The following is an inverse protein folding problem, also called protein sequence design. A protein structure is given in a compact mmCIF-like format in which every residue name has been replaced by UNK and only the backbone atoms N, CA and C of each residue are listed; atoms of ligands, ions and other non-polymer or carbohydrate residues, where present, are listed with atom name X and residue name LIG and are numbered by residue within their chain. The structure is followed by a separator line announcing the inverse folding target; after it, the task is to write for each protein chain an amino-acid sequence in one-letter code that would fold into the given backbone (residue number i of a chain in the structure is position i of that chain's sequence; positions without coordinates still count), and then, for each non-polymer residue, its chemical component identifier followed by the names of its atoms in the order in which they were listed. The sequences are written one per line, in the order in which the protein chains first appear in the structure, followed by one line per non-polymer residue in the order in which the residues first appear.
data_IF_494409440190
#
_entry.id   IF_494409440190
#
_cell.length_a   1.000
_cell.length_b   1.000
_cell.length_c   1.000
_cell.angle_alpha   90.00
_cell.angle_beta   90.00
_cell.angle_gamma   90.00
#
_symmetry.space_group_name_H-M   'P 1'
#
loop_
_entity.id
_entity.type
_entity.pdbx_description
1 polymer ?
#
# COMPACT_ATOMS: atom_id res chain seq x y z
N UNK A 1 1.64 30.43 11.00
CA UNK A 1 2.84 30.26 9.98
C UNK A 1 3.96 28.93 10.06
N UNK A 2 4.25 28.62 11.34
CA UNK A 2 4.56 27.52 11.31
C UNK A 2 3.99 26.02 10.69
N UNK A 3 3.14 25.60 10.67
CA UNK A 3 1.76 24.73 10.33
C UNK A 3 2.04 24.64 9.26
N UNK A 4 1.77 25.96 8.46
CA UNK A 4 1.15 25.53 6.85
C UNK A 4 2.80 25.20 6.23
N UNK A 5 3.93 25.67 7.05
CA UNK A 5 5.33 25.19 6.36
C UNK A 5 5.67 23.73 6.77
N UNK A 6 4.66 23.05 8.01
CA UNK A 6 4.89 22.30 8.09
C UNK A 6 4.25 21.06 7.29
N UNK A 7 3.27 21.28 6.70
CA UNK A 7 1.92 20.43 5.63
C UNK A 7 2.82 20.40 4.79
N UNK A 8 3.21 21.59 3.70
CA UNK A 8 3.62 21.66 2.80
C UNK A 8 4.97 21.13 2.25
N UNK A 9 5.64 20.83 4.16
CA UNK A 9 6.95 19.71 3.43
C UNK A 9 6.42 18.56 3.67
N UNK A 10 5.08 18.19 4.32
CA UNK A 10 4.63 16.75 4.23
C UNK A 10 3.81 15.96 2.96
N UNK A 11 3.16 17.20 2.36
CA UNK A 11 2.68 16.22 0.93
C UNK A 11 4.30 16.16 0.42
N UNK A 12 4.94 17.38 0.44
CA UNK A 12 5.97 17.13 -0.79
C UNK A 12 7.13 15.66 -0.54
N UNK A 13 6.95 15.06 0.65
CA UNK A 13 7.63 14.05 0.62
C UNK A 13 6.73 12.88 0.20
N UNK A 14 5.26 13.08 -0.01
CA UNK A 14 4.57 12.29 -0.59
C UNK A 14 4.78 11.62 -1.61
N UNK A 15 4.75 13.04 -2.45
CA UNK A 15 5.09 12.90 -3.80
C UNK A 15 6.27 12.38 -4.29
N UNK A 16 7.36 12.80 -3.43
CA UNK A 16 8.82 12.09 -3.42
C UNK A 16 8.52 10.69 -3.54
N UNK A 17 8.29 10.33 -2.66
CA UNK A 17 8.20 8.29 -2.78
C UNK A 17 6.73 8.07 -3.73
N UNK A 18 5.87 8.51 -4.02
CA UNK A 18 4.85 8.17 -5.17
C UNK A 18 6.22 7.92 -6.28
N UNK A 19 6.68 9.13 -6.83
CA UNK A 19 7.62 9.35 -8.23
C UNK A 19 8.69 8.28 -7.93
N UNK A 20 9.00 7.89 -6.72
CA UNK A 20 10.40 7.05 -6.47
C UNK A 20 9.67 4.92 -6.73
N UNK A 21 8.36 5.54 -6.12
CA UNK A 21 7.67 4.37 -6.49
C UNK A 21 7.21 4.11 -7.94
N UNK A 22 6.83 4.64 -8.62
CA UNK A 22 6.57 4.84 -9.95
C UNK A 22 7.79 4.41 -10.87
N UNK A 23 8.82 5.22 -10.75
CA UNK A 23 9.76 4.67 -11.41
C UNK A 23 10.39 2.87 -11.13
N UNK A 24 10.55 3.30 -9.67
CA UNK A 24 11.12 1.45 -9.93
C UNK A 24 10.01 0.01 -9.80
N UNK A 25 8.99 1.02 -10.00
CA UNK A 25 7.97 -0.01 -10.14
C UNK A 25 7.40 -0.51 -11.76
N UNK A 26 7.46 0.69 -12.19
CA UNK A 26 7.85 0.74 -13.68
C UNK A 26 9.53 0.11 -14.56
N UNK A 27 10.14 0.34 -13.37
CA UNK A 27 11.78 0.48 -14.26
C UNK A 27 12.10 1.72 -14.94
N UNK A 28 11.59 2.38 -14.87
CA UNK A 28 11.25 3.74 -15.77
C UNK A 28 12.69 4.96 -15.27
N UNK A 29 13.65 5.36 -16.07
CA UNK A 29 14.66 6.14 -15.52
C UNK A 29 14.00 7.15 -15.18
N UNK A 30 12.75 7.71 -15.24
CA UNK A 30 12.23 9.05 -15.08
C UNK A 30 10.94 9.42 -14.45
N UNK A 31 10.42 9.76 -13.66
CA UNK A 31 9.06 10.02 -13.26
C UNK A 31 8.82 11.24 -12.62
N UNK A 32 7.54 11.76 -12.42
CA UNK A 32 7.46 13.03 -12.35
C UNK A 32 6.00 13.24 -11.66
N UNK A 33 6.01 14.14 -10.56
CA UNK A 33 4.05 14.98 -10.47
C UNK A 33 4.59 16.34 -10.40
N UNK A 34 3.20 16.37 -11.47
CA UNK A 34 2.63 18.14 -11.76
C UNK A 34 1.46 18.05 -11.47
N UNK A 35 1.50 19.22 -10.50
CA UNK A 35 0.78 19.64 -9.64
C UNK A 35 -0.50 20.80 -10.45
N UNK A 36 -1.59 20.48 -10.61
CA UNK A 36 -2.24 21.70 -11.76
C UNK A 36 -2.55 22.67 -11.26
N UNK A 37 -2.26 23.81 -11.16
CA UNK A 37 -2.36 25.50 -10.71
C UNK A 37 -3.42 25.64 -11.45
N UNK A 38 -4.67 25.81 -10.46
CA UNK A 38 -6.00 25.95 -11.06
C UNK A 38 -6.64 27.58 -12.00
N UNK A 39 -5.23 28.17 -11.17
CA UNK A 39 -5.53 30.07 -11.52
C UNK A 39 -5.25 30.04 -13.16
N UNK A 40 -4.68 28.94 -13.67
CA UNK A 40 -3.69 29.79 -15.09
C UNK A 40 -3.54 28.19 -16.00
N UNK A 41 -3.98 27.59 -15.64
CA UNK A 41 -4.44 25.72 -15.81
C UNK A 41 -3.15 25.16 -16.31
N UNK A 42 -1.84 25.75 -15.56
CA UNK A 42 -0.29 24.98 -15.95
C UNK A 42 -0.11 23.99 -15.02
N UNK A 43 0.61 22.98 -15.89
CA UNK A 43 0.79 22.09 -14.69
C UNK A 43 2.68 22.37 -14.14
N UNK A 44 2.76 22.51 -13.09
CA UNK A 44 3.85 22.66 -12.26
C UNK A 44 4.59 21.19 -11.66
N UNK A 45 5.84 20.90 -11.82
CA UNK A 45 6.75 19.85 -11.40
C UNK A 45 6.92 20.18 -10.16
N UNK A 46 5.79 19.47 -9.04
CA UNK A 46 6.19 18.78 -7.74
C UNK A 46 7.21 18.04 -7.05
N UNK A 47 7.63 16.93 -7.48
CA UNK A 47 8.54 15.54 -7.62
C UNK A 47 9.00 15.12 -8.74
N UNK A 48 10.45 14.82 -8.32
CA UNK A 48 10.85 14.22 -9.62
C UNK A 48 11.36 12.60 -9.20
N UNK A 49 11.92 12.35 -9.77
CA UNK A 49 12.89 11.03 -9.82
C UNK A 49 14.01 11.12 -11.71
N UNK A 50 15.03 10.89 -11.31
CA UNK A 50 16.09 10.63 -12.21
C UNK A 50 16.66 11.70 -13.06
N UNK A 51 15.89 13.08 -12.78
CA UNK A 51 16.31 14.11 -13.22
C UNK A 51 16.85 15.22 -12.69
N UNK A 52 17.21 16.08 -13.21
CA UNK A 52 17.78 17.36 -12.50
C UNK A 52 17.09 18.23 -11.41
N UNK A 53 17.41 18.72 -10.18
CA UNK A 53 16.58 18.64 -9.41
C UNK A 53 16.17 20.72 -9.57
N UNK A 54 16.66 21.16 -10.31
CA UNK A 54 16.08 22.37 -10.98
C UNK A 54 14.87 22.14 -11.74
N UNK A 55 14.60 21.05 -12.35
CA UNK A 55 13.12 20.97 -12.80
C UNK A 55 11.91 20.88 -11.95
N UNK A 56 12.09 21.01 -10.44
CA UNK A 56 10.89 21.31 -9.43
C UNK A 56 10.64 22.68 -9.58
N UNK A 57 9.90 22.87 -9.65
CA UNK A 57 8.37 24.02 -9.58
C UNK A 57 8.78 24.99 -11.17
N UNK A 58 9.38 24.34 -12.36
CA UNK A 58 9.32 24.60 -13.78
C UNK A 58 7.60 24.15 -13.95
N UNK A 59 7.35 24.80 -15.77
CA UNK A 59 6.44 24.47 -15.97
C UNK A 59 6.44 23.31 -16.99
N UNK A 60 5.54 22.27 -16.84
CA UNK A 60 5.49 21.00 -17.95
C UNK A 60 4.82 20.87 -19.04
N UNK A 61 3.63 22.08 -18.99
CA UNK A 61 3.10 21.84 -19.75
C UNK A 61 1.46 22.21 -19.47
N UNK A 62 0.30 22.28 -20.31
CA UNK A 62 -1.31 22.96 -19.72
C UNK A 62 -2.24 22.25 -19.36
N UNK A 63 -3.20 22.07 -18.80
CA UNK A 63 -4.37 21.54 -18.22
C UNK A 63 -5.41 20.83 -19.78
N UNK A 64 -4.65 21.43 -21.15
CA UNK A 64 -5.51 21.33 -22.29
C UNK A 64 -5.59 19.94 -23.12
N UNK A 65 -6.44 19.62 -23.68
CA UNK A 65 -6.44 18.65 -24.47
C UNK A 65 -5.37 18.55 -25.62
N UNK A 66 -4.53 19.47 -26.17
CA UNK A 66 -3.40 19.10 -26.96
C UNK A 66 -2.33 18.67 -26.62
N UNK A 67 -2.16 18.26 -25.46
CA UNK A 67 -1.10 17.62 -24.32
C UNK A 67 -1.52 16.47 -23.68
N UNK A 68 -0.46 15.74 -24.05
CA UNK A 68 -0.95 13.78 -23.39
C UNK A 68 -0.90 14.39 -21.96
N UNK A 69 -0.18 14.94 -20.69
CA UNK A 69 -0.84 15.50 -19.07
C UNK A 69 -2.60 16.00 -19.46
N UNK A 70 -2.63 17.08 -20.12
CA UNK A 70 -3.94 17.76 -19.96
C UNK A 70 -4.78 16.67 -20.65
N UNK A 71 -4.82 15.75 -21.60
CA UNK A 71 -5.37 14.86 -22.10
C UNK A 71 -5.92 13.71 -20.55
N UNK A 72 -4.87 13.55 -20.01
CA UNK A 72 -5.24 12.62 -19.32
C UNK A 72 -6.22 13.23 -18.08
N UNK A 73 -5.96 14.43 -17.97
CA UNK A 73 -6.82 15.42 -16.87
C UNK A 73 -8.39 15.24 -17.54
N UNK A 74 -8.57 15.59 -18.53
CA UNK A 74 -9.93 16.10 -19.25
C UNK A 74 -10.45 14.60 -19.24
N UNK A 75 -10.15 13.40 -19.87
CA UNK A 75 -10.48 12.53 -20.29
C UNK A 75 -10.29 11.17 -18.68
N UNK A 76 -9.89 11.85 -17.59
CA UNK A 76 -9.95 11.23 -15.95
C UNK A 76 -9.17 9.60 -16.46
N UNK A 77 -8.48 9.11 -17.58
CA UNK A 77 -8.05 8.59 -17.98
C UNK A 77 -6.25 7.81 -18.33
N UNK A 78 -5.82 7.31 -17.85
CA UNK A 78 -4.40 6.74 -18.49
C UNK A 78 -4.23 7.35 -19.87
N UNK A 79 -3.36 8.08 -20.25
CA UNK A 79 -2.56 8.24 -21.65
C UNK A 79 -1.20 8.08 -21.70
N UNK A 80 -1.31 6.95 -22.44
CA UNK A 80 0.24 6.24 -22.80
C UNK A 80 0.49 6.78 -24.23
N UNK A 81 1.80 7.26 -24.30
CA UNK A 81 2.21 8.07 -25.63
C UNK A 81 3.29 7.26 -26.00
N UNK A 82 3.54 5.84 -27.03
CA UNK A 82 4.75 5.15 -27.31
C UNK A 82 5.67 6.47 -27.70
N UNK A 83 5.46 7.06 -28.63
CA UNK A 83 6.89 7.87 -29.53
C UNK A 83 6.31 9.09 -29.41
N UNK A 84 6.24 9.97 -28.31
CA UNK A 84 6.12 11.94 -28.03
C UNK A 84 6.74 12.65 -29.07
N UNK A 85 7.82 12.28 -29.78
CA UNK A 85 8.43 13.14 -30.63
C UNK A 85 8.02 12.87 -32.43
N UNK A 86 7.27 11.84 -32.56
CA UNK A 86 6.39 11.37 -33.50
C UNK A 86 5.65 12.11 -33.55
N UNK A 87 4.81 11.50 -32.49
CA UNK A 87 3.28 11.80 -32.18
C UNK A 87 2.70 13.49 -32.34
N UNK A 88 3.88 14.20 -31.94
CA UNK A 88 3.50 15.42 -31.46
C UNK A 88 4.25 16.44 -32.43
N UNK A 89 5.79 16.28 -32.99
CA UNK A 89 6.67 16.77 -33.34
C UNK A 89 7.05 18.31 -32.60
N UNK A 90 6.53 19.33 -33.24
CA UNK A 90 7.18 20.51 -32.91
C UNK A 90 5.84 21.32 -31.53
N UNK A 91 5.05 20.32 -31.30
CA UNK A 91 3.93 20.51 -30.28
C UNK A 91 4.52 20.44 -28.79
N UNK A 92 5.49 19.16 -28.60
CA UNK A 92 6.18 18.54 -27.22
C UNK A 92 6.66 19.77 -26.32
N UNK A 93 5.93 19.56 -25.13
CA UNK A 93 6.72 21.00 -24.29
C UNK A 93 8.42 21.24 -23.99
N UNK A 94 8.74 22.09 -23.75
CA UNK A 94 10.41 21.96 -24.09
C UNK A 94 11.18 20.88 -23.05
N UNK A 95 10.38 20.94 -21.42
CA UNK A 95 10.41 20.16 -20.58
C UNK A 95 11.36 18.54 -21.46
N UNK A 96 10.05 17.99 -22.19
CA UNK A 96 9.79 16.57 -22.53
C UNK A 96 11.34 16.86 -23.23
N UNK A 97 11.51 17.65 -24.26
CA UNK A 97 12.58 17.73 -25.59
C UNK A 97 13.81 17.89 -24.41
N UNK A 98 14.20 18.50 -23.63
CA UNK A 98 15.64 18.77 -22.65
C UNK A 98 15.60 17.74 -22.23
N UNK A 99 14.84 17.11 -21.52
CA UNK A 99 14.58 15.90 -20.71
C UNK A 99 14.63 14.23 -21.61
N UNK A 100 15.12 14.51 -23.28
CA UNK A 100 15.28 13.39 -24.29
C UNK A 100 13.56 12.35 -23.98
N UNK A 101 12.50 12.87 -23.16
CA UNK A 101 11.66 12.07 -23.18
C UNK A 101 10.91 11.04 -24.50
N UNK A 102 10.70 9.99 -24.91
CA UNK A 102 10.60 9.67 -25.96
C UNK A 102 9.09 8.72 -26.20
N UNK A 103 8.87 7.73 -24.67
CA UNK A 103 7.64 7.00 -23.95
C UNK A 103 7.40 7.93 -23.02
N UNK A 104 5.93 7.97 -22.90
CA UNK A 104 5.12 8.74 -21.47
C UNK A 104 4.18 7.77 -21.15
N UNK A 105 3.75 7.78 -19.95
CA UNK A 105 2.60 7.84 -19.20
C UNK A 105 2.07 8.25 -17.93
N UNK A 106 1.14 8.88 -18.58
CA UNK A 106 0.39 10.10 -17.79
C UNK A 106 -0.73 9.66 -17.20
N UNK A 107 -1.10 9.94 -15.75
CA UNK A 107 -2.06 9.51 -15.12
C UNK A 107 -2.58 10.47 -13.85
N UNK A 108 -4.10 10.50 -14.42
CA UNK A 108 -4.39 11.89 -13.64
C UNK A 108 -4.50 11.17 -12.17
N UNK A 109 -4.19 12.17 -11.26
CA UNK A 109 -4.48 12.46 -10.04
C UNK A 109 -5.78 13.11 -9.69
N UNK A 110 -6.71 12.22 -9.49
CA UNK A 110 -8.36 12.71 -9.21
C UNK A 110 -8.58 12.33 -7.42
N UNK A 111 -8.70 13.74 -7.01
CA UNK A 111 -9.01 13.71 -5.64
C UNK A 111 -11.05 13.99 -5.65
N UNK A 112 -11.48 13.60 -4.41
CA UNK A 112 -13.17 14.07 -4.32
C UNK A 112 -13.30 15.76 -5.05
N UNK A 113 -12.37 16.37 -4.61
CA UNK A 113 -12.47 18.24 -5.17
C UNK A 113 -12.24 18.63 -6.43
N UNK A 114 -11.41 17.63 -7.55
CA UNK A 114 -11.00 17.37 -8.99
C UNK A 114 -9.66 16.98 -8.48
N UNK A 115 -9.38 17.32 -10.57
CA UNK A 115 -8.29 16.84 -10.14
C UNK A 115 -7.02 17.66 -9.66
N UNK A 116 -5.87 17.03 -8.73
CA UNK A 116 -4.80 17.37 -8.29
C UNK A 116 -3.78 17.55 -9.23
N UNK A 117 -3.70 17.12 -10.30
CA UNK A 117 -2.63 17.08 -11.15
C UNK A 117 -1.91 15.89 -11.80
N UNK A 118 -0.88 15.33 -12.20
CA UNK A 118 -0.59 14.12 -13.08
C UNK A 118 0.80 13.33 -12.00
N UNK A 119 0.49 12.12 -12.12
CA UNK A 119 2.06 11.51 -12.31
C UNK A 119 2.27 11.35 -13.49
N UNK A 120 3.47 11.13 -13.22
CA UNK A 120 3.71 10.62 -15.29
C UNK A 120 5.21 9.66 -14.76
N UNK A 121 5.30 8.66 -15.79
CA UNK A 121 6.64 8.52 -15.73
C UNK A 121 6.97 7.95 -17.59
N UNK A 122 8.18 8.40 -17.21
CA UNK A 122 8.83 8.49 -18.87
C UNK A 122 10.33 7.73 -19.35
N UNK A 123 10.22 7.47 -20.41
CA UNK A 123 11.45 6.61 -21.04
C UNK A 123 12.29 7.75 -21.90
N UNK A 124 13.62 7.24 -21.87
CA UNK A 124 14.21 8.14 -23.02
C UNK A 124 14.81 7.27 -24.40
N UNK A 125 14.01 6.11 -24.35
CA UNK A 125 13.91 5.45 -25.75
C UNK A 125 12.35 5.04 -26.01
N UNK A 126 12.04 4.63 -26.96
CA UNK A 126 10.72 3.75 -27.73
C UNK A 126 10.25 2.65 -26.52
N UNK A 127 9.09 2.20 -24.79
CA UNK A 127 9.65 1.60 -24.36
C UNK A 127 7.75 0.78 -24.49
N UNK A 128 7.85 -0.36 -24.63
CA UNK A 128 6.39 -1.16 -24.85
C UNK A 128 6.01 -1.23 -23.10
N UNK A 129 4.86 -0.46 -23.25
CA UNK A 129 4.00 0.12 -22.03
C UNK A 129 2.80 -1.09 -22.10
N UNK A 130 2.64 -2.23 -21.12
CA UNK A 130 1.37 -3.10 -21.41
C UNK A 130 0.44 -2.96 -20.32
N UNK A 131 -0.42 -3.38 -19.93
CA UNK A 131 -1.57 -2.91 -18.92
C UNK A 131 -1.06 -3.30 -17.40
N UNK A 132 0.04 -3.85 -17.13
CA UNK A 132 0.38 -4.30 -15.82
C UNK A 132 1.18 -2.85 -15.34
N UNK A 133 2.09 -2.09 -16.02
CA UNK A 133 2.31 -0.92 -15.89
C UNK A 133 1.80 0.12 -15.28
N UNK A 134 0.10 0.21 -16.30
CA UNK A 134 -0.71 0.83 -16.35
C UNK A 134 -1.56 0.81 -14.99
N UNK A 135 -1.83 -0.72 -14.48
CA UNK A 135 -2.64 -0.68 -13.68
C UNK A 135 -1.34 -0.94 -12.28
N UNK A 136 -0.23 -1.04 -12.61
CA UNK A 136 0.44 -0.45 -11.12
C UNK A 136 0.38 0.57 -10.70
N UNK A 137 0.57 1.72 -11.55
CA UNK A 137 0.76 3.24 -11.58
C UNK A 137 -0.56 3.88 -11.20
N UNK A 138 -1.50 3.13 -11.70
CA UNK A 138 -3.48 3.69 -11.44
C UNK A 138 -3.19 3.48 -9.83
N UNK A 139 -2.83 2.44 -9.42
CA UNK A 139 -2.30 2.25 -7.90
C UNK A 139 -2.22 3.36 -7.08
N UNK A 140 -0.75 3.42 -7.67
CA UNK A 140 0.43 4.35 -7.13
C UNK A 140 -0.31 5.95 -7.29
N UNK A 141 -1.40 6.05 -8.19
CA UNK A 141 -1.72 7.79 -8.44
C UNK A 141 -2.92 7.76 -7.34
N UNK A 142 -3.58 6.44 -6.89
CA UNK A 142 -4.75 6.46 -6.18
C UNK A 142 -4.46 6.21 -4.88
N UNK A 143 -3.47 5.90 -4.56
CA UNK A 143 -2.45 6.15 -3.25
C UNK A 143 -2.27 7.57 -3.32
N UNK A 144 -1.84 8.29 -4.25
CA UNK A 144 -0.79 10.06 -3.64
C UNK A 144 -2.18 10.73 -3.89
N UNK A 145 -3.23 10.49 -4.74
CA UNK A 145 -4.37 11.59 -4.71
C UNK A 145 -5.59 11.38 -3.66
N UNK A 146 -5.34 10.28 -3.04
CA UNK A 146 -6.19 9.87 -1.38
C UNK A 146 -5.38 10.29 -0.55
N UNK A 147 -3.97 10.74 -0.28
CA UNK A 147 -2.81 11.13 0.53
C UNK A 147 -2.55 13.14 0.37
N UNK A 148 -2.78 13.03 -0.74
CA UNK A 148 -3.04 14.41 -0.84
C UNK A 148 -4.18 14.99 -0.08
N UNK A 149 -5.49 14.74 -0.36
CA UNK A 149 -6.62 14.83 -0.66
C UNK A 149 -6.89 14.67 1.37
N UNK A 150 -6.65 13.76 1.85
CA UNK A 150 -6.71 13.48 3.23
C UNK A 150 -5.48 14.60 4.08
N UNK A 151 -4.54 15.26 3.44
CA UNK A 151 -3.58 16.38 3.65
C UNK A 151 -4.10 17.63 3.60
N UNK A 152 -4.78 18.33 2.63
CA UNK A 152 -5.66 19.02 2.16
C UNK A 152 -7.09 19.54 3.22
N UNK A 153 -7.52 18.10 3.34
CA UNK A 153 -9.04 18.02 4.02
C UNK A 153 -8.14 18.97 6.14
N UNK A 154 -7.23 17.55 6.12
CA UNK A 154 -6.72 17.70 7.66
C UNK A 154 -6.19 19.25 7.94
N UNK A 155 -5.73 20.37 6.91
CA UNK A 155 -5.37 21.48 6.56
C UNK A 155 -6.20 22.61 6.90
N UNK A 156 -7.76 22.18 5.85
CA UNK A 156 -8.99 22.99 5.68
C UNK A 156 -9.78 22.63 7.17
N UNK A 157 -9.58 21.93 8.50
CA UNK A 157 -9.97 21.32 9.82
C UNK A 157 -9.50 22.16 10.90
N UNK A 158 -9.61 23.18 11.13
CA UNK A 158 -9.41 23.76 12.12
C UNK A 158 -10.66 24.09 13.26
N UNK A 159 -10.98 23.18 14.13
CA UNK A 159 -12.43 23.52 15.09
C UNK A 159 -13.66 22.44 14.71
N UNK A 160 -13.05 21.17 14.20
CA UNK A 160 -14.54 20.28 15.42
C UNK A 160 -13.62 18.97 15.65
N UNK A 161 -14.43 18.44 16.58
CA UNK A 161 -13.93 17.43 17.48
C UNK A 161 -15.06 16.09 17.29
N UNK A 162 -15.64 16.57 16.27
CA UNK A 162 -16.76 15.36 16.32
C UNK A 162 -17.11 15.33 14.85
N UNK A 163 -17.18 16.22 14.27
CA UNK A 163 -16.85 16.37 12.59
C UNK A 163 -15.90 15.11 12.16
N UNK A 164 -14.92 15.11 12.94
CA UNK A 164 -13.25 14.00 12.94
C UNK A 164 -13.79 12.63 13.35
N UNK A 165 -14.53 12.41 14.33
CA UNK A 165 -14.86 11.10 14.30
C UNK A 165 -15.92 10.54 13.33
N UNK A 166 -16.91 11.17 12.89
CA UNK A 166 -17.44 10.69 11.97
C UNK A 166 -17.04 10.62 10.51
N UNK A 167 -16.32 11.73 10.00
CA UNK A 167 -15.09 11.66 8.58
C UNK A 167 -14.46 10.36 8.73
N UNK A 168 -13.74 10.30 10.37
CA UNK A 168 -12.45 9.06 10.24
C UNK A 168 -13.60 7.75 10.38
N UNK A 169 -14.74 7.39 10.54
CA UNK A 169 -15.62 6.43 10.06
C UNK A 169 -15.70 5.97 8.68
N UNK A 170 -16.05 7.00 7.76
CA UNK A 170 -16.48 7.19 6.51
C UNK A 170 -15.33 6.61 5.66
N UNK A 171 -14.10 7.45 6.25
CA UNK A 171 -12.96 7.30 5.82
C UNK A 171 -12.63 5.81 5.48
N UNK A 172 -12.55 4.61 7.03
CA UNK A 172 -12.09 3.30 7.64
C UNK A 172 -13.28 2.84 6.43
N UNK A 173 -14.23 3.00 6.59
CA UNK A 173 -15.64 2.05 5.43
C UNK A 173 -15.03 2.67 3.92
N UNK A 174 -14.24 3.51 3.32
CA UNK A 174 -14.22 3.22 1.78
C UNK A 174 -12.82 2.91 1.90
N UNK A 175 -11.94 2.92 2.49
CA UNK A 175 -10.13 2.45 2.38
C UNK A 175 -11.05 0.63 2.58
N UNK A 176 -11.56 0.32 3.39
CA UNK A 176 -11.77 -0.92 3.55
C UNK A 176 -12.26 -1.29 2.28
N UNK A 177 -13.64 -0.76 1.26
CA UNK A 177 -13.93 -1.05 0.43
C UNK A 177 -13.12 -0.96 -0.65
N UNK A 178 -12.04 -0.36 -0.82
CA UNK A 178 -10.82 0.09 -1.92
C UNK A 178 -10.13 -1.32 -1.51
N UNK A 179 -9.60 -1.65 -0.71
CA UNK A 179 -8.79 -2.65 -0.57
C UNK A 179 -9.32 -4.18 -0.55
N UNK A 180 -10.89 -4.20 -0.35
CA UNK A 180 -11.40 -5.25 -0.72
C UNK A 180 -11.38 -5.41 -2.39
N UNK A 181 -11.82 -4.13 -2.73
CA UNK A 181 -11.99 -4.09 -4.20
C UNK A 181 -10.49 -4.47 -5.11
N UNK A 182 -9.49 -3.76 -4.41
CA UNK A 182 -8.09 -4.58 -5.11
C UNK A 182 -7.87 -5.98 -4.80
N UNK A 183 -8.21 -6.96 -3.65
CA UNK A 183 -8.48 -8.07 -3.18
C UNK A 183 -8.88 -8.51 -4.04
N UNK A 184 -10.24 -8.14 -4.46
CA UNK A 184 -11.09 -8.89 -5.05
C UNK A 184 -10.62 -9.29 -6.49
N UNK A 185 -9.86 -7.98 -7.45
CA UNK A 185 -9.32 -7.49 -8.25
C UNK A 185 -7.78 -8.59 -8.41
N UNK A 186 -7.20 -8.75 -7.50
CA UNK A 186 -5.71 -9.47 -7.57
C UNK A 186 -6.48 -10.55 -7.78
N UNK A 187 -7.15 -11.46 -6.61
CA UNK A 187 -7.67 -12.81 -6.58
C UNK A 187 -8.74 -13.30 -7.62
N UNK A 188 -9.47 -12.13 -8.73
CA UNK A 188 -9.70 -12.66 -10.02
C UNK A 188 -8.57 -12.49 -11.08
N UNK A 189 -7.59 -11.71 -10.95
CA UNK A 189 -6.20 -12.20 -11.50
C UNK A 189 -5.47 -13.44 -11.36
N UNK A 190 -5.46 -14.15 -9.97
CA UNK A 190 -4.88 -15.08 -9.63
C UNK A 190 -5.64 -16.45 -10.64
N UNK A 191 -6.88 -15.89 -10.01
CA UNK A 191 -8.09 -17.34 -10.67
C UNK A 191 -7.47 -17.42 -12.29
N UNK A 192 -7.60 -16.30 -13.21
CA UNK A 192 -7.34 -16.16 -14.30
C UNK A 192 -5.83 -16.33 -15.03
N UNK A 193 -5.56 -16.65 -14.45
CA UNK A 193 -3.56 -17.19 -14.57
C UNK A 193 -3.59 -18.60 -14.45
N UNK A 194 -3.14 -18.98 -15.49
CA UNK A 194 -2.72 -20.73 -15.70
C UNK A 194 -1.59 -20.72 -14.67
N UNK A 195 -0.31 -19.98 -14.66
CA UNK A 195 0.61 -19.79 -14.14
C UNK A 195 0.85 -19.97 -12.59
N UNK A 196 0.86 -21.07 -11.83
CA UNK A 196 1.27 -20.88 -10.38
C UNK A 196 1.87 -20.36 -9.46
N UNK A 197 2.93 -19.76 -10.49
CA UNK A 197 4.00 -18.66 -9.49
C UNK A 197 3.10 -17.00 -10.02
N UNK A 198 2.58 -16.81 -10.89
CA UNK A 198 2.03 -16.02 -10.53
C UNK A 198 0.77 -15.35 -10.25
N UNK A 199 0.18 -16.71 -10.35
CA UNK A 199 -1.09 -16.52 -8.84
C UNK A 199 -0.74 -16.40 -7.49
N UNK A 200 0.77 -17.27 -7.12
CA UNK A 200 1.05 -16.89 -6.08
C UNK A 200 1.28 -15.06 -5.70
N UNK A 201 2.08 -14.62 -6.63
CA UNK A 201 2.80 -13.20 -6.72
C UNK A 201 1.68 -12.76 -6.17
N UNK A 202 0.14 -12.99 -7.03
CA UNK A 202 -0.86 -11.86 -6.49
C UNK A 202 -1.38 -12.17 -5.43
N UNK A 203 -1.42 -13.32 -4.74
CA UNK A 203 -1.63 -13.37 -3.44
C UNK A 203 -0.57 -12.83 -2.56
N UNK A 204 0.11 -13.26 -2.71
CA UNK A 204 0.87 -12.79 -1.66
C UNK A 204 1.11 -10.86 -1.85
N UNK A 205 0.63 -10.11 -2.62
CA UNK A 205 0.58 -8.39 -2.76
C UNK A 205 -0.58 -8.54 -2.63
N UNK A 206 -1.84 -9.50 -2.95
CA UNK A 206 -3.30 -9.14 -1.87
C UNK A 206 -3.04 -9.27 -0.66
N UNK A 207 -2.12 -10.22 0.28
CA UNK A 207 -2.26 -10.31 1.51
C UNK A 207 -1.05 -9.04 2.25
N UNK A 208 -0.09 -8.42 1.59
CA UNK A 208 0.36 -7.09 1.72
C UNK A 208 -0.49 -6.66 1.94
N UNK A 209 -1.26 -6.16 0.74
CA UNK A 209 -2.24 -4.83 0.38
C UNK A 209 -2.91 -5.02 1.81
N UNK A 210 -3.44 -6.09 2.46
CA UNK A 210 -4.36 -6.32 3.39
C UNK A 210 -4.05 -5.88 4.58
N UNK A 211 -2.98 -6.04 5.08
CA UNK A 211 -1.49 -6.23 6.05
C UNK A 211 -1.94 -4.79 6.31
N UNK A 212 -0.98 -3.67 5.44
CA UNK A 212 -1.06 -2.04 5.28
C UNK A 212 -2.69 -1.57 5.17
N UNK A 213 -3.76 -1.61 5.12
CA UNK A 213 -4.96 -1.24 4.91
C UNK A 213 -5.22 -1.68 6.42
N UNK A 214 -4.81 -2.81 7.26
CA UNK A 214 -5.26 -2.52 8.68
C UNK A 214 -4.15 -1.57 9.58
N UNK A 215 -3.31 -1.55 8.91
CA UNK A 215 -2.43 -0.87 9.38
C UNK A 215 -2.46 0.72 9.27
N UNK A 216 -3.18 1.38 8.24
CA UNK A 216 -3.35 2.52 8.32
C UNK A 216 -4.90 2.89 8.46
N UNK A 217 -6.11 1.61 8.59
CA UNK A 217 -7.27 2.26 9.58
C UNK A 217 -6.67 2.63 11.11
N UNK A 218 -5.56 2.59 11.30
CA UNK A 218 -5.09 2.65 12.83
C UNK A 218 -3.93 3.68 12.74
N UNK A 219 -2.94 4.34 11.77
CA UNK A 219 -2.32 5.12 12.15
C UNK A 219 -3.29 6.72 11.67
N UNK A 220 -4.20 6.48 10.75
CA UNK A 220 -5.57 7.46 11.07
C UNK A 220 -5.95 8.30 12.29
N UNK A 221 -6.10 7.22 13.59
CA UNK A 221 -6.48 7.40 14.58
C UNK A 221 -5.37 8.16 15.67
N UNK A 222 -4.50 8.15 14.87
CA UNK A 222 -3.32 8.79 16.13
C UNK A 222 -2.76 10.47 15.49
N UNK A 223 -3.08 10.92 16.24
CA UNK A 223 -2.35 12.21 15.60
C UNK A 223 -0.82 12.71 15.76
N UNK A 224 -0.30 13.72 14.76
CA UNK A 224 0.62 14.28 14.72
C UNK A 224 1.69 14.14 15.09
N UNK A 225 2.25 12.62 15.76
CA UNK A 225 3.45 11.74 16.11
C UNK A 225 3.45 11.04 15.66
N UNK A 226 3.51 10.55 14.58
CA UNK A 226 3.49 9.09 13.57
C UNK A 226 4.63 8.50 12.90
N UNK A 227 5.24 8.16 14.05
CA UNK A 227 6.41 7.57 13.51
C UNK A 227 6.70 5.92 14.91
N UNK A 228 5.28 6.01 15.31
CA UNK A 228 5.36 5.02 16.65
C UNK A 228 4.00 4.71 16.80
N UNK A 229 3.70 3.30 16.18
CA UNK A 229 2.20 2.79 16.33
C UNK A 229 2.13 1.60 17.41
N UNK A 230 1.05 1.22 18.30
CA UNK A 230 0.72 0.46 19.10
C UNK A 230 0.33 -0.89 18.40
N UNK A 231 1.13 -1.92 18.38
CA UNK A 231 1.05 -3.00 17.75
C UNK A 231 -0.06 -4.20 18.00
N UNK A 232 -0.61 -3.81 19.33
CA UNK A 232 -1.75 -4.33 19.85
C UNK A 232 -3.12 -3.88 19.40
N UNK A 233 -3.29 -2.45 19.30
CA UNK A 233 -4.30 -1.73 18.50
C UNK A 233 -4.52 -1.88 16.93
N UNK A 234 -2.99 -2.61 16.15
CA UNK A 234 -3.04 -2.89 14.75
C UNK A 234 -3.54 -3.66 14.73
N UNK A 235 -3.12 -4.99 15.86
CA UNK A 235 -3.13 -6.31 15.07
C UNK A 235 -5.04 -6.67 15.50
N UNK A 236 -5.12 -5.85 16.76
CA UNK A 236 -6.98 -6.00 16.83
C UNK A 236 -7.75 -5.19 15.77
N UNK A 237 -7.21 -4.82 15.09
CA UNK A 237 -8.13 -3.96 13.97
C UNK A 237 -7.74 -4.78 12.47
N UNK A 238 -6.76 -5.34 12.29
CA UNK A 238 -6.38 -6.36 11.55
C UNK A 238 -7.20 -7.69 11.99
N UNK A 239 -7.46 -8.31 13.13
CA UNK A 239 -8.29 -9.22 13.26
C UNK A 239 -9.59 -9.18 13.05
N UNK A 240 -10.37 -7.89 13.52
CA UNK A 240 -11.59 -7.44 12.90
C UNK A 240 -12.08 -7.00 11.45
N UNK A 241 -11.01 -6.90 10.67
CA UNK A 241 -11.05 -7.06 9.32
C UNK A 241 -10.87 -8.76 8.58
N UNK A 242 -10.05 -9.73 9.48
CA UNK A 242 -10.19 -11.23 9.03
C UNK A 242 -11.72 -11.30 8.96
N UNK A 243 -12.83 -11.27 9.32
CA UNK A 243 -14.05 -12.05 9.65
C UNK A 243 -14.66 -11.58 8.33
N UNK A 244 -14.42 -10.29 7.74
CA UNK A 244 -14.78 -9.91 6.30
C UNK A 244 -14.32 -10.32 5.22
N UNK A 245 -12.77 -10.92 5.02
CA UNK A 245 -12.02 -11.35 4.33
C UNK A 245 -11.63 -13.06 4.36
N UNK A 246 -11.91 -13.72 4.93
CA UNK A 246 -11.54 -15.00 4.97
C UNK A 246 -12.72 -15.88 5.07
N UNK A 247 -13.85 -15.27 4.90
CA UNK A 247 -15.24 -16.00 5.18
C UNK A 247 -15.35 -17.15 6.50
N UNK A 248 -15.03 -16.69 7.75
CA UNK A 248 -14.72 -17.67 8.58
C UNK A 248 -15.83 -18.81 8.85
N UNK A 249 -16.90 -17.74 9.19
CA UNK A 249 -17.88 -18.79 9.34
C UNK A 249 -18.23 -19.81 8.02
N UNK A 250 -18.13 -19.55 6.70
CA UNK A 250 -18.50 -20.66 5.81
C UNK A 250 -17.22 -21.66 5.27
N UNK A 251 -16.13 -21.23 6.51
CA UNK A 251 -15.21 -22.44 6.55
C UNK A 251 -15.58 -22.87 8.05
N UNK A 252 -16.25 -22.66 8.57
CA UNK A 252 -16.49 -23.68 10.06
C UNK A 252 -15.36 -23.09 11.03
N UNK A 253 -14.47 -21.90 10.98
CA UNK A 253 -13.75 -21.76 11.39
C UNK A 253 -14.22 -20.87 12.28
N UNK A 254 -13.47 -20.65 14.34
CA UNK A 254 -13.29 -19.42 14.73
C UNK A 254 -12.50 -18.72 15.43
N UNK A 255 -12.58 -17.40 15.30
CA UNK A 255 -11.09 -16.55 15.55
C UNK A 255 -11.30 -16.14 16.77
N UNK A 256 -10.19 -16.61 18.02
CA UNK A 256 -9.94 -16.56 19.37
C UNK A 256 -9.37 -15.16 18.90
N UNK A 257 -8.96 -14.19 20.50
CA UNK A 257 -7.79 -13.29 20.48
C UNK A 257 -7.85 -13.07 22.13
N UNK A 258 -6.54 -13.06 22.38
CA UNK A 258 -6.20 -12.40 23.51
C UNK A 258 -4.48 -11.18 22.72
N UNK A 259 -5.32 -9.91 22.76
CA UNK A 259 -3.87 -9.39 22.46
C UNK A 259 -4.02 -7.90 23.34
N UNK A 260 -2.21 -7.55 23.88
CA UNK A 260 -2.54 -6.69 24.95
C UNK A 260 -2.45 -5.41 24.06
N UNK A 261 -2.87 -4.74 24.50
CA UNK A 261 -2.71 -2.80 24.29
C UNK A 261 -1.75 -1.87 25.44
N UNK A 262 -1.39 -1.21 24.39
CA UNK A 262 -0.86 -0.39 25.38
C UNK A 262 0.82 -0.46 25.42
N UNK A 263 1.01 -1.88 25.34
CA UNK A 263 2.39 -2.27 26.10
C UNK A 263 3.84 -1.97 25.63
N UNK A 264 3.33 -1.65 24.35
CA UNK A 264 4.49 -0.82 23.65
C UNK A 264 4.51 -0.05 22.61
N UNK A 265 5.23 1.08 22.11
CA UNK A 265 4.96 1.38 20.58
C UNK A 265 6.18 1.28 19.70
N UNK A 266 6.09 0.56 18.42
CA UNK A 266 6.98 0.08 17.59
C UNK A 266 6.81 0.68 16.55
N UNK A 267 7.77 0.82 15.56
CA UNK A 267 7.94 1.97 13.99
C UNK A 267 7.25 0.87 13.30
N UNK A 268 6.44 1.81 12.26
CA UNK A 268 5.65 1.04 11.21
C UNK A 268 6.04 0.43 10.84
N UNK A 269 7.14 0.13 9.93
CA UNK A 269 8.11 -0.96 9.30
C UNK A 269 7.92 -1.92 10.31
N UNK A 270 7.83 -2.04 11.47
CA UNK A 270 8.40 -3.73 12.45
C UNK A 270 6.80 -3.82 12.39
N UNK A 271 6.04 -2.99 13.10
CA UNK A 271 4.56 -3.16 12.90
C UNK A 271 3.86 -3.81 11.34
N UNK A 272 4.32 -3.39 10.32
CA UNK A 272 4.06 -4.20 8.95
C UNK A 272 4.18 -5.05 8.70
N UNK A 273 5.62 -5.55 9.40
CA UNK A 273 6.31 -6.80 9.34
C UNK A 273 5.27 -8.14 9.66
N UNK A 274 5.00 -7.39 11.05
CA UNK A 274 4.06 -8.43 12.17
C UNK A 274 3.11 -8.75 11.73
N UNK A 275 2.16 -7.47 11.03
CA UNK A 275 1.16 -7.39 10.11
C UNK A 275 1.16 -8.61 9.16
N UNK A 276 2.22 -8.35 8.01
CA UNK A 276 2.13 -8.97 7.41
C UNK A 276 2.14 -10.85 7.70
N UNK A 277 3.20 -11.11 8.29
CA UNK A 277 3.30 -12.43 9.41
C UNK A 277 1.96 -13.07 9.81
N UNK A 278 1.23 -12.50 10.63
CA UNK A 278 0.14 -12.84 11.22
C UNK A 278 -1.17 -12.93 10.27
N UNK A 279 -1.20 -11.84 8.72
CA UNK A 279 -1.92 -12.44 7.93
C UNK A 279 -1.48 -14.02 7.55
N UNK A 280 -0.20 -13.86 7.13
CA UNK A 280 0.32 -14.88 6.47
C UNK A 280 -0.02 -16.40 6.99
N UNK A 281 0.19 -16.36 8.25
CA UNK A 281 -0.08 -17.39 9.58
C UNK A 281 -1.64 -17.58 9.79
N UNK A 282 -2.31 -17.12 9.89
CA UNK A 282 -3.88 -16.89 9.29
C UNK A 282 -4.43 -17.42 8.15
N UNK A 283 -4.01 -17.00 6.84
CA UNK A 283 -4.12 -17.51 5.84
C UNK A 283 -4.07 -19.00 5.62
N UNK A 284 -2.67 -19.52 5.78
CA UNK A 284 -2.27 -21.12 6.01
C UNK A 284 -2.74 -21.47 6.84
N UNK A 285 -3.50 -21.10 8.07
CA UNK A 285 -4.57 -22.25 8.75
C UNK A 285 -5.80 -21.91 7.94
N UNK A 286 -6.32 -20.92 7.46
CA UNK A 286 -7.54 -21.08 6.76
C UNK A 286 -7.37 -21.90 5.89
N UNK A 287 -6.32 -22.11 4.67
CA UNK A 287 -6.12 -22.28 3.74
C UNK A 287 -5.99 -24.26 3.78
N UNK A 288 -4.90 -24.46 4.91
CA UNK A 288 -4.50 -25.76 4.71
C UNK A 288 -4.93 -26.32 6.65
N UNK A 289 -4.65 -25.93 7.46
CA UNK A 289 -4.81 -26.86 8.75
C UNK A 289 -6.23 -27.41 8.71
N UNK A 290 -7.12 -27.07 8.43
CA UNK A 290 -8.87 -27.40 8.82
C UNK A 290 -9.24 -28.32 7.75
N UNK A 291 -9.14 -28.81 6.46
CA UNK A 291 -9.45 -29.43 4.56
C UNK A 291 -10.89 -29.45 5.18
N UNK A 292 -12.03 -28.45 5.21
CA UNK A 292 -13.09 -28.36 5.72
C UNK A 292 -13.99 -28.82 7.28
N UNK A 293 -13.17 -28.87 7.98
CA UNK A 293 -13.65 -29.33 9.06
C UNK A 293 -13.91 -28.24 10.01
N UNK A 294 -14.66 -27.92 11.18
CA UNK A 294 -15.19 -26.99 11.88
C UNK A 294 -13.11 -27.13 12.82
N UNK A 295 -12.87 -25.59 13.46
CA UNK A 295 -11.50 -25.28 13.92
C UNK A 295 -11.75 -23.76 14.55
N UNK A 296 -10.78 -24.17 15.67
CA UNK A 296 -10.36 -22.71 15.96
C UNK A 296 -8.86 -22.30 15.20
N UNK A 297 -8.79 -21.19 15.13
CA UNK A 297 -7.68 -19.94 15.37
C UNK A 297 -7.22 -18.91 16.34
N UNK A 298 -6.45 -19.32 17.37
CA UNK A 298 -6.18 -18.13 18.20
C UNK A 298 -4.77 -17.40 17.60
N UNK A 299 -4.77 -15.95 17.90
CA UNK A 299 -4.35 -15.15 18.04
C UNK A 299 -3.96 -14.29 18.99
N UNK A 300 -2.81 -14.22 19.85
CA UNK A 300 -2.75 -13.68 21.35
C UNK A 300 -1.37 -13.03 21.04
N UNK A 301 -1.46 -11.32 21.48
CA UNK A 301 0.05 -10.72 22.05
C UNK A 301 0.23 -10.51 23.06
N UNK A 302 1.50 -10.71 23.39
CA UNK A 302 1.50 -10.19 24.79
C UNK A 302 3.00 -9.61 25.10
N UNK A 303 3.32 -8.28 26.04
CA UNK A 303 4.84 -7.99 25.97
C UNK A 303 5.64 -9.03 27.42
N UNK A 304 6.80 -8.91 26.97
CA UNK A 304 7.41 -9.53 27.83
C UNK A 304 8.98 -8.71 28.49
N UNK A 305 9.55 -8.53 29.36
CA UNK A 305 10.98 -7.76 29.94
C UNK A 305 11.96 -7.35 28.59
N UNK A 306 11.83 -8.02 27.77
CA UNK A 306 12.50 -8.18 26.72
C UNK A 306 11.87 -8.78 25.48
N UNK A 307 11.21 -9.17 25.11
CA UNK A 307 10.57 -9.29 23.67
C UNK A 307 8.56 -8.53 23.95
N UNK A 308 8.73 -8.42 22.72
CA UNK A 308 7.34 -8.27 22.05
C UNK A 308 6.78 -9.89 21.34
N UNK A 309 5.84 -10.40 22.01
CA UNK A 309 5.63 -11.75 21.40
C UNK A 309 4.32 -11.74 20.68
N UNK A 310 4.07 -12.62 19.66
CA UNK A 310 3.19 -12.45 18.84
C UNK A 310 3.10 -13.99 18.53
N UNK A 311 1.64 -14.77 18.74
CA UNK A 311 1.43 -16.13 18.63
C UNK A 311 -0.14 -16.37 18.10
N UNK A 312 0.15 -17.17 16.39
CA UNK A 312 -0.80 -17.91 16.06
C UNK A 312 -0.92 -18.86 16.16
N UNK A 313 -1.94 -19.71 16.02
CA UNK A 313 -2.21 -21.28 17.00
C UNK A 313 -3.47 -21.72 15.96
N UNK A 314 -3.67 -22.47 15.57
CA UNK A 314 -4.57 -23.77 15.40
C UNK A 314 -4.88 -24.72 16.23
N UNK A 315 -5.84 -25.12 15.69
CA UNK A 315 -6.32 -26.79 16.39
C UNK A 315 -6.60 -27.30 15.30
N UNK A 316 -6.47 -27.19 13.83
CA UNK A 316 -6.30 -28.20 12.63
C UNK A 316 -5.23 -29.56 12.63
N UNK A 317 -4.94 -29.75 11.67
CA UNK A 317 -4.11 -30.91 11.14
C UNK A 317 -2.66 -30.91 11.34
N UNK A 318 -2.11 -30.19 11.94
CA UNK A 318 -0.85 -29.73 12.39
C UNK A 318 0.08 -29.87 10.85
N UNK A 319 1.20 -28.80 10.81
CA UNK A 319 2.18 -28.88 9.87
C UNK A 319 2.86 -29.90 9.78
N UNK A 320 3.03 -30.08 8.50
CA UNK A 320 4.00 -31.77 8.77
C UNK A 320 5.27 -31.44 8.64
N UNK A 321 5.78 -32.25 9.78
CA UNK A 321 7.48 -32.07 10.03
C UNK A 321 8.29 -32.54 8.66
N UNK A 322 9.02 -31.69 8.27
CA UNK A 322 9.84 -31.66 6.85
C UNK A 322 8.97 -31.48 5.67
N UNK A 323 8.31 -31.08 5.00
CA UNK A 323 7.28 -30.02 4.18
C UNK A 323 8.27 -29.05 3.84
N UNK A 324 8.22 -29.16 2.30
CA UNK A 324 9.10 -27.98 2.18
C UNK A 324 8.34 -26.73 2.45
N UNK A 325 9.17 -25.83 3.07
CA UNK A 325 8.26 -24.25 2.96
C UNK A 325 7.99 -23.80 2.08
N UNK A 326 6.91 -22.87 1.98
CA UNK A 326 6.19 -22.29 0.99
C UNK A 326 6.61 -20.91 0.94
N UNK A 327 6.91 -20.69 -0.09
CA UNK A 327 7.50 -18.81 -0.21
C UNK A 327 6.93 -17.91 0.76
N UNK A 328 5.60 -17.84 1.45
CA UNK A 328 5.03 -16.96 1.97
C UNK A 328 5.62 -17.28 3.40
N UNK A 329 5.86 -18.51 3.97
CA UNK A 329 6.40 -18.65 5.23
C UNK A 329 8.33 -18.60 5.09
N UNK A 330 9.10 -19.07 3.85
CA UNK A 330 9.89 -18.35 3.55
C UNK A 330 10.43 -16.97 3.50
N UNK A 331 9.80 -16.00 3.14
CA UNK A 331 8.99 -14.55 2.88
C UNK A 331 8.74 -13.95 4.60
N UNK A 332 8.51 -14.81 5.20
CA UNK A 332 7.78 -14.04 6.81
C UNK A 332 8.83 -14.23 8.01
N UNK A 333 9.69 -15.42 7.60
CA UNK A 333 10.85 -15.65 8.18
C UNK A 333 12.09 -14.24 7.89
N UNK A 334 12.39 -13.90 6.72
CA UNK A 334 12.65 -13.33 6.25
C UNK A 334 12.45 -11.66 6.51
N UNK A 335 11.28 -11.50 6.35
CA UNK A 335 10.69 -10.27 7.24
C UNK A 335 11.21 -9.85 8.48
N UNK A 336 10.60 -10.90 9.11
CA UNK A 336 10.83 -10.92 10.42
C UNK A 336 12.31 -11.09 10.99
N UNK A 337 13.18 -11.63 10.39
CA UNK A 337 14.68 -11.70 10.50
C UNK A 337 15.36 -9.96 10.24
N UNK A 338 14.56 -9.82 9.44
CA UNK A 338 15.04 -8.04 9.06
C UNK A 338 14.45 -6.91 10.21
N UNK A 339 13.60 -7.03 10.78
CA UNK A 339 13.31 -6.33 12.19
C UNK A 339 14.00 -6.58 12.98
N UNK A 340 15.22 -7.76 12.99
CA UNK A 340 15.84 -9.05 14.40
C UNK A 340 14.61 -9.56 15.70
N UNK A 341 13.72 -9.96 14.83
CA UNK A 341 12.72 -11.19 15.42
C UNK A 341 13.46 -12.31 15.14
N UNK A 342 12.54 -13.65 15.33
CA UNK A 342 12.61 -14.78 15.24
C UNK A 342 11.18 -15.61 15.23
N UNK A 343 10.65 -16.23 14.23
CA UNK A 343 9.91 -17.01 13.73
C UNK A 343 9.57 -18.43 14.41
N UNK A 344 9.43 -18.92 15.19
CA UNK A 344 9.32 -20.27 15.48
C UNK A 344 8.25 -21.01 15.44
N UNK A 345 8.08 -22.53 15.39
CA UNK A 345 6.79 -23.42 15.39
C UNK A 345 7.14 -24.74 15.82
N UNK A 346 5.99 -24.47 16.44
CA UNK A 346 5.61 -26.33 17.88
C UNK A 346 4.30 -26.78 16.74
N UNK A 347 4.36 -28.04 16.26
CA UNK A 347 3.52 -28.67 15.30
C UNK A 347 3.09 -29.96 15.96
N UNK A 348 2.39 -30.61 15.80
CA UNK A 348 1.81 -31.83 16.09
C UNK A 348 0.57 -32.24 15.35
N UNK A 349 1.26 -33.67 14.46
CA UNK A 349 -0.23 -34.04 13.90
C UNK A 349 -1.60 -34.54 14.07
N UNK A 350 -2.48 -33.31 13.79
CA UNK A 350 -3.80 -33.50 14.13
C UNK A 350 -3.77 -32.85 15.69
N UNK A 351 -2.73 -32.15 16.15
CA UNK A 351 -3.36 -31.10 17.10
C UNK A 351 -3.12 -30.05 17.29
N UNK A 352 -2.86 -29.42 15.61
CA UNK A 352 -2.84 -28.15 15.33
C UNK A 352 -0.87 -27.16 15.03
N UNK A 353 -0.92 -26.05 15.04
CA UNK A 353 -0.41 -25.70 14.83
C UNK A 353 -0.02 -24.28 15.49
N UNK A 354 1.18 -24.15 16.42
CA UNK A 354 1.46 -22.84 16.86
C UNK A 354 2.78 -22.12 16.56
N UNK A 355 2.66 -21.36 15.61
CA UNK A 355 3.74 -19.86 15.64
C UNK A 355 4.21 -19.43 16.38
N UNK A 356 5.13 -19.12 17.09
CA UNK A 356 5.48 -17.81 17.77
C UNK A 356 6.79 -17.14 16.83
N UNK A 357 6.01 -16.01 16.89
CA UNK A 357 6.87 -14.33 16.31
C UNK A 357 7.49 -13.79 17.91
N UNK A 358 8.83 -13.85 18.06
CA UNK A 358 9.28 -12.97 18.59
C UNK A 358 10.24 -11.18 18.22
N UNK A 359 9.96 -10.40 18.92
CA UNK A 359 10.58 -9.43 18.11
C UNK A 359 11.38 -8.75 19.60
N UNK A 360 12.55 -8.75 19.61
CA UNK A 360 13.20 -8.09 20.80
C UNK A 360 13.38 -6.29 20.57
N UNK A 361 12.68 -5.85 21.80
CA UNK A 361 12.14 -4.72 22.43
C UNK A 361 13.92 -3.84 22.39
N UNK A 362 14.12 -2.46 21.93
CA UNK A 362 14.98 -1.85 22.45
C UNK A 362 15.35 -1.99 23.95
N UNK A 363 15.93 -1.73 24.63
CA UNK A 363 16.24 -1.75 26.37
C UNK A 363 16.52 -0.32 26.69
#
# INVERSE_FOLDING_TARGET
MHDAFQGERSIARLLDAAVQCAAAGCNAPMAKVLELRHSDNFLIVKAQYGLDASVIGRDAGTAEAGNPPGQALITARPVVVADVMKERGDTVPDLLRECSVVTTINLPLIAAEGAYGILEVDYDTVHAVDASHVSFLASVAAILADGIESRQQREALIEDRDAKVTLLREQQHRIRNNFQMIAALLAQKAMNSQDPSVQKAYHDVERRVFAMASLYDHLLGLGEHGESVDPGVYLESMCASFDGFYDFAGHHITLARSIEQGAVMLGIDTCTAIGTVVNELVANAVEHAFNGAAGEIRISMHRTSRALIVEVRDNGSGYAAGATEGTGLATARRLIGNIGGELAVETQAGAGTRWLLSVTLPS
#
